data_IF_331839923386
#
_entry.id   IF_331839923386
#
_cell.length_a   1.000
_cell.length_b   1.000
_cell.length_c   1.000
_cell.angle_alpha   90.00
_cell.angle_beta   90.00
_cell.angle_gamma   90.00
#
_symmetry.space_group_name_H-M   'P 1'
#
loop_
_entity.id
_entity.type
_entity.pdbx_description
1 polymer ?
#
# COMPACT_ATOMS: atom_id res chain seq x y z
N UNK A 1 -7.40 38.50 -30.71
CA UNK A 1 -8.00 37.33 -31.16
C UNK A 1 -7.54 36.56 -32.52
N UNK A 2 -6.79 36.72 -33.20
CA UNK A 2 -5.91 36.59 -34.59
C UNK A 2 -4.65 35.83 -34.01
N UNK A 3 -4.22 35.90 -33.17
CA UNK A 3 -2.79 35.56 -32.56
C UNK A 3 -2.54 33.93 -31.79
N UNK A 4 -3.59 33.61 -31.38
CA UNK A 4 -4.12 32.32 -30.66
C UNK A 4 -3.93 31.15 -32.16
N UNK A 5 -4.61 31.41 -33.07
CA UNK A 5 -4.84 30.66 -33.72
C UNK A 5 -3.63 30.13 -35.17
N UNK A 6 -2.73 31.05 -34.77
CA UNK A 6 -1.14 30.70 -35.69
C UNK A 6 -0.45 29.68 -34.91
N UNK A 7 -0.06 30.39 -33.66
CA UNK A 7 0.69 28.99 -32.75
C UNK A 7 0.26 27.68 -33.13
N UNK A 8 -0.99 27.40 -32.88
CA UNK A 8 -1.75 26.27 -32.97
C UNK A 8 -1.31 25.68 -34.50
N UNK A 9 -1.05 26.32 -35.66
CA UNK A 9 -0.95 25.69 -36.99
C UNK A 9 0.84 25.51 -37.03
N UNK A 10 1.36 26.05 -36.55
CA UNK A 10 3.34 25.87 -36.68
C UNK A 10 3.49 25.01 -35.58
N UNK A 11 3.11 24.35 -34.25
CA UNK A 11 3.36 22.92 -33.86
C UNK A 11 2.63 21.96 -34.73
N UNK A 12 1.57 21.71 -35.03
CA UNK A 12 0.83 20.59 -36.11
C UNK A 12 1.93 20.48 -37.35
N UNK A 13 2.34 21.65 -38.12
CA UNK A 13 3.09 21.53 -39.21
C UNK A 13 4.60 20.61 -38.44
N UNK A 14 4.93 21.19 -37.39
CA UNK A 14 6.62 20.89 -36.73
C UNK A 14 6.37 18.95 -36.06
N UNK A 15 4.87 18.71 -35.87
CA UNK A 15 5.09 17.75 -35.77
C UNK A 15 4.83 16.98 -36.72
N UNK A 16 4.21 17.12 -38.06
CA UNK A 16 4.10 16.15 -39.50
C UNK A 16 5.62 15.94 -40.16
N UNK A 17 6.61 17.08 -39.35
CA UNK A 17 8.25 17.17 -40.09
C UNK A 17 8.82 16.56 -39.38
N UNK A 18 8.39 15.77 -38.53
CA UNK A 18 9.33 14.49 -37.63
C UNK A 18 8.86 13.57 -37.88
N UNK A 19 7.86 13.01 -38.92
CA UNK A 19 7.09 11.68 -39.33
C UNK A 19 7.84 11.42 -40.44
N UNK A 20 8.69 12.63 -41.41
CA UNK A 20 8.96 12.05 -42.81
C UNK A 20 9.93 11.72 -42.79
N UNK A 21 10.93 10.47 -42.84
CA UNK A 21 12.40 10.36 -43.32
C UNK A 21 13.22 10.01 -42.74
N UNK A 22 13.46 9.09 -42.10
CA UNK A 22 14.61 8.40 -42.15
C UNK A 22 14.51 6.58 -41.56
N UNK A 23 14.96 5.46 -42.38
CA UNK A 23 15.18 4.51 -41.88
C UNK A 23 15.92 3.97 -41.08
N UNK A 24 15.33 4.53 -39.85
CA UNK A 24 16.47 4.60 -38.18
C UNK A 24 15.68 3.22 -38.07
N UNK A 25 16.09 2.10 -37.49
CA UNK A 25 15.61 1.33 -36.99
C UNK A 25 14.63 1.52 -35.79
N UNK A 26 13.75 1.17 -35.83
CA UNK A 26 12.59 1.53 -34.47
C UNK A 26 13.27 0.22 -33.51
N UNK A 27 14.07 1.06 -33.21
CA UNK A 27 14.16 0.42 -31.12
C UNK A 27 12.86 0.41 -30.27
N UNK A 28 12.61 -1.62 -30.37
CA UNK A 28 11.72 -1.18 -29.95
C UNK A 28 10.95 -1.10 -28.42
N UNK A 29 12.48 -0.39 -27.94
CA UNK A 29 12.62 0.17 -26.62
C UNK A 29 11.84 1.41 -26.39
N UNK A 30 11.49 1.95 -27.61
CA UNK A 30 11.88 3.71 -28.01
C UNK A 30 10.64 4.38 -28.46
N UNK A 31 9.73 3.40 -28.65
CA UNK A 31 8.22 3.73 -29.26
C UNK A 31 7.36 3.67 -28.46
N UNK A 32 7.57 4.15 -26.96
CA UNK A 32 6.39 4.45 -26.14
C UNK A 32 5.94 5.78 -26.75
N UNK A 33 4.47 5.97 -27.45
CA UNK A 33 3.84 6.66 -27.35
C UNK A 33 2.84 6.55 -26.11
N UNK A 34 3.61 7.83 -25.72
CA UNK A 34 3.09 8.47 -24.36
C UNK A 34 1.72 8.79 -24.60
N UNK A 35 0.72 8.55 -23.41
CA UNK A 35 -0.84 8.41 -23.47
C UNK A 35 -1.00 9.87 -23.90
N UNK A 36 -1.86 10.25 -25.07
CA UNK A 36 -2.19 10.99 -25.23
C UNK A 36 -2.36 12.56 -24.51
N UNK A 37 -1.44 13.73 -24.95
CA UNK A 37 -1.26 14.37 -23.24
C UNK A 37 -2.30 15.06 -23.28
N UNK A 38 -3.08 14.53 -22.19
CA UNK A 38 -3.90 14.98 -21.24
C UNK A 38 -3.28 16.83 -20.81
N UNK A 39 -4.48 17.56 -21.28
CA UNK A 39 -3.41 18.87 -21.44
C UNK A 39 -3.45 19.30 -20.51
N UNK A 40 -1.92 19.76 -20.18
CA UNK A 40 -1.04 20.04 -19.40
C UNK A 40 -1.47 20.69 -18.36
N UNK A 41 -3.00 21.58 -18.72
CA UNK A 41 -3.59 22.50 -17.60
C UNK A 41 -4.66 22.04 -16.67
N UNK A 42 -5.01 20.58 -16.80
CA UNK A 42 -6.00 20.27 -16.58
C UNK A 42 -5.71 19.01 -15.14
N UNK A 43 -4.62 19.00 -15.16
CA UNK A 43 -3.78 17.75 -13.75
C UNK A 43 -3.81 18.80 -12.82
N UNK A 44 -3.27 19.97 -13.38
CA UNK A 44 -2.26 20.80 -12.21
C UNK A 44 -2.92 22.24 -11.46
N UNK A 45 -4.13 22.41 -12.15
CA UNK A 45 -4.69 23.67 -12.03
C UNK A 45 -6.20 23.65 -11.68
N UNK A 46 -5.83 22.92 -10.36
CA UNK A 46 -7.50 22.87 -9.39
C UNK A 46 -7.73 24.33 -9.00
N UNK A 47 -8.47 24.98 -9.24
CA UNK A 47 -8.96 26.41 -9.09
C UNK A 47 -9.23 26.22 -7.49
N UNK A 48 -9.74 24.84 -6.71
CA UNK A 48 -10.27 24.91 -5.48
C UNK A 48 -9.79 24.01 -4.80
N UNK A 49 -9.67 24.46 -3.43
CA UNK A 49 -9.17 23.07 -2.61
C UNK A 49 -9.74 21.97 -2.59
N UNK A 50 -11.15 21.54 -2.92
CA UNK A 50 -11.94 20.26 -3.05
C UNK A 50 -11.02 19.32 -4.74
N UNK A 51 -10.70 20.37 -5.81
CA UNK A 51 -10.22 19.60 -7.00
C UNK A 51 -8.55 19.57 -7.02
N UNK A 52 -7.83 20.24 -5.97
CA UNK A 52 -6.52 19.82 -5.68
C UNK A 52 -6.51 18.88 -4.87
N UNK A 53 -7.48 18.34 -3.73
CA UNK A 53 -6.54 17.60 -2.69
C UNK A 53 -7.94 16.25 -3.13
N UNK A 54 -9.04 16.27 -3.35
CA UNK A 54 -9.98 15.47 -3.93
C UNK A 54 -10.16 14.60 -4.82
N UNK A 55 -9.95 15.15 -5.59
CA UNK A 55 -10.35 14.74 -7.36
C UNK A 55 -8.97 14.91 -8.21
N UNK A 56 -7.63 15.55 -7.33
CA UNK A 56 -6.45 15.30 -8.11
C UNK A 56 -5.73 13.66 -8.55
N UNK A 57 -5.40 14.24 -9.97
CA UNK A 57 -5.14 12.73 -10.38
C UNK A 57 -2.99 13.03 -10.20
N UNK A 58 -2.79 13.81 -9.81
CA UNK A 58 -1.17 14.05 -9.94
C UNK A 58 -0.49 13.43 -8.55
N UNK A 59 0.40 12.47 -9.13
CA UNK A 59 0.93 11.21 -8.64
C UNK A 59 1.83 11.96 -7.27
N UNK A 60 2.30 13.65 -7.37
CA UNK A 60 2.64 13.80 -6.24
C UNK A 60 1.91 14.47 -5.17
N UNK A 61 0.79 14.95 -5.36
CA UNK A 61 -0.27 15.06 -4.34
C UNK A 61 -0.52 14.06 -3.91
N UNK A 62 -1.13 12.86 -4.63
CA UNK A 62 -1.42 11.63 -4.24
C UNK A 62 -0.62 11.02 -3.49
N UNK A 63 0.90 11.46 -3.47
CA UNK A 63 1.77 10.45 -2.90
C UNK A 63 1.90 11.40 -1.46
N UNK A 64 2.05 12.67 -1.21
CA UNK A 64 1.30 13.81 -0.16
C UNK A 64 0.20 13.19 0.85
N UNK A 65 -0.93 13.23 0.00
CA UNK A 65 -1.84 12.59 0.69
C UNK A 65 -1.99 11.22 1.71
N UNK A 66 -1.18 10.23 0.86
CA UNK A 66 -0.39 8.54 1.50
C UNK A 66 0.50 9.06 2.65
N UNK A 67 1.19 9.86 2.34
CA UNK A 67 2.36 10.31 3.38
C UNK A 67 1.50 11.22 4.79
N UNK A 68 0.50 11.94 4.86
CA UNK A 68 -0.44 12.33 5.43
C UNK A 68 -0.97 11.26 6.51
N UNK A 69 -1.62 10.80 5.50
CA UNK A 69 -2.35 9.44 6.04
C UNK A 69 -1.52 8.59 6.73
N UNK A 70 -0.71 7.87 6.20
CA UNK A 70 0.43 7.12 7.13
C UNK A 70 0.41 7.96 8.40
N UNK A 71 1.47 9.37 8.47
CA UNK A 71 1.59 9.93 9.62
C UNK A 71 0.97 9.88 10.70
N UNK A 72 -0.52 10.03 10.19
CA UNK A 72 -1.78 10.10 11.25
C UNK A 72 -1.88 8.87 12.05
N UNK A 73 -1.90 8.06 11.08
CA UNK A 73 -2.13 6.07 11.48
C UNK A 73 -1.02 6.20 12.80
N UNK A 74 0.14 6.39 12.13
CA UNK A 74 1.21 5.90 12.57
C UNK A 74 1.24 7.02 14.33
N UNK A 75 1.05 8.04 14.06
CA UNK A 75 0.78 8.84 15.79
C UNK A 75 -0.23 8.40 16.50
N UNK A 76 -1.44 7.91 15.87
CA UNK A 76 -2.18 6.83 16.86
C UNK A 76 -1.88 5.52 16.94
N UNK A 77 -1.15 4.54 16.22
CA UNK A 77 -0.40 3.74 16.69
C UNK A 77 0.82 3.86 17.60
N UNK A 78 1.60 5.19 18.07
CA UNK A 78 2.75 5.55 18.55
C UNK A 78 1.95 5.50 19.97
N UNK A 79 0.43 6.12 20.23
CA UNK A 79 -0.32 6.40 21.26
C UNK A 79 -0.43 5.23 22.20
N UNK A 80 -1.04 4.42 21.29
CA UNK A 80 -1.12 3.29 21.60
C UNK A 80 -0.24 2.26 22.70
N UNK A 81 0.77 2.33 21.55
CA UNK A 81 1.86 1.55 22.29
C UNK A 81 2.05 2.32 23.43
N UNK A 82 2.52 4.37 23.83
CA UNK A 82 2.86 4.91 25.16
C UNK A 82 1.92 4.21 25.95
N UNK A 83 0.30 4.26 25.60
CA UNK A 83 -0.37 4.22 26.53
C UNK A 83 -0.05 2.82 27.26
N UNK A 84 0.06 1.70 26.46
CA UNK A 84 0.35 0.45 26.56
C UNK A 84 1.85 -0.17 28.08
N UNK A 85 2.72 0.82 27.87
CA UNK A 85 3.89 1.35 28.11
C UNK A 85 3.44 2.18 29.50
N UNK A 86 2.49 3.06 29.57
CA UNK A 86 2.36 3.33 31.03
C UNK A 86 1.44 2.50 31.74
N UNK A 87 0.96 1.88 31.82
CA UNK A 87 0.09 0.63 32.12
C UNK A 87 1.06 -0.51 32.66
N UNK A 88 2.33 -0.82 31.93
CA UNK A 88 2.93 -1.57 32.38
C UNK A 88 3.97 -1.44 33.32
N UNK A 89 4.66 0.13 33.07
CA UNK A 89 5.61 0.64 33.83
C UNK A 89 5.03 1.39 35.43
N UNK A 90 3.44 1.94 35.42
CA UNK A 90 3.23 2.27 36.71
C UNK A 90 1.78 1.59 37.05
N UNK A 91 1.49 0.33 37.29
CA UNK A 91 -0.20 -0.29 37.18
C UNK A 91 -0.45 0.49 38.18
N UNK A 92 0.00 0.13 39.50
CA UNK A 92 -1.01 1.11 40.24
C UNK A 92 -1.42 2.29 40.15
N UNK A 93 -0.68 3.42 39.50
CA UNK A 93 -1.12 4.76 39.23
C UNK A 93 -2.01 4.73 37.94
N UNK A 94 -1.84 4.14 36.81
CA UNK A 94 -2.48 4.36 35.83
C UNK A 94 -3.35 2.93 35.49
N UNK A 95 -3.95 2.18 36.84
CA UNK A 95 -4.66 1.52 35.95
C UNK A 95 -5.84 1.42 35.06
N UNK A 96 -6.01 2.44 34.25
CA UNK A 96 -7.38 2.78 33.40
C UNK A 96 -7.35 1.94 32.33
N UNK A 97 -6.68 0.82 32.49
CA UNK A 97 -6.31 -0.41 31.06
C UNK A 97 -7.19 -1.84 31.70
N UNK A 98 -8.14 -2.06 31.44
CA UNK A 98 -8.08 -3.47 31.55
C UNK A 98 -7.59 -4.33 30.60
N UNK A 99 -7.47 -5.76 30.95
CA UNK A 99 -6.41 -6.52 29.88
C UNK A 99 -7.41 -6.90 28.67
N UNK A 100 -8.48 -6.44 28.86
CA UNK A 100 -8.98 -6.77 27.19
C UNK A 100 -9.05 -5.37 26.59
N UNK A 101 -9.28 -4.09 27.17
CA UNK A 101 -8.28 -3.57 26.37
C UNK A 101 -6.49 -3.23 25.91
N UNK A 102 -6.24 -3.85 26.41
CA UNK A 102 -4.71 -3.99 26.41
C UNK A 102 -4.09 -4.94 25.58
N UNK A 103 -5.16 -6.21 25.31
CA UNK A 103 -4.75 -6.87 24.05
C UNK A 103 -5.89 -6.41 22.61
N UNK A 104 -6.77 -5.42 22.74
CA UNK A 104 -7.32 -4.66 21.55
C UNK A 104 -5.61 -3.70 21.37
N UNK A 105 -5.46 -3.05 22.33
CA UNK A 105 -4.12 -1.97 22.16
C UNK A 105 -3.40 -2.97 21.35
N UNK A 106 -2.49 -3.69 21.78
CA UNK A 106 -1.67 -4.69 21.00
C UNK A 106 -1.94 -4.89 19.56
N UNK A 107 -3.60 -5.12 19.70
CA UNK A 107 -3.43 -5.96 18.14
C UNK A 107 -3.57 -4.46 17.16
N UNK A 108 -4.19 -3.20 17.64
CA UNK A 108 -4.42 -2.34 16.71
C UNK A 108 -2.98 -1.52 16.91
N UNK A 109 -2.57 -1.62 17.66
CA UNK A 109 -0.52 -0.91 17.21
C UNK A 109 0.15 -2.11 16.61
N UNK A 110 -0.06 -3.27 16.83
CA UNK A 110 1.14 -3.90 15.41
C UNK A 110 0.29 -3.81 13.92
N UNK A 111 -0.91 -3.77 14.13
CA UNK A 111 -1.80 -3.66 12.37
C UNK A 111 -1.77 -2.47 12.06
N UNK A 112 -1.81 -1.66 12.98
CA UNK A 112 -1.54 0.17 12.14
C UNK A 112 0.13 0.64 12.22
N UNK A 113 0.90 0.12 13.38
CA UNK A 113 2.21 -0.04 12.40
C UNK A 113 2.88 -0.52 11.20
N UNK A 114 2.89 -1.64 11.02
CA UNK A 114 3.29 -2.56 9.92
C UNK A 114 2.70 -1.86 8.91
N UNK A 115 1.24 -2.31 8.71
CA UNK A 115 0.35 -2.53 7.72
C UNK A 115 0.03 -1.28 7.04
N UNK A 116 -0.66 -0.52 7.90
CA UNK A 116 -1.37 0.72 7.19
C UNK A 116 -0.13 2.12 7.71
N UNK A 117 1.03 2.23 8.38
CA UNK A 117 2.05 3.37 8.44
C UNK A 117 2.81 3.08 7.61
N UNK A 118 3.85 1.45 8.01
CA UNK A 118 4.92 1.83 7.07
C UNK A 118 4.81 1.35 5.50
N UNK A 119 3.53 0.51 5.11
CA UNK A 119 3.43 -0.04 3.90
C UNK A 119 2.95 1.03 3.02
N UNK A 120 2.23 2.49 3.71
CA UNK A 120 1.15 3.58 3.46
C UNK A 120 2.77 4.35 3.16
N UNK A 121 3.63 4.24 3.59
CA UNK A 121 4.47 5.82 3.64
C UNK A 121 5.31 4.83 2.56
N UNK A 122 5.91 3.92 2.63
CA UNK A 122 7.12 3.42 1.27
C UNK A 122 6.60 3.08 0.49
N UNK A 123 5.32 2.50 0.36
CA UNK A 123 5.15 2.15 -0.92
C UNK A 123 4.27 2.95 -1.61
N UNK A 124 3.19 3.57 -0.85
CA UNK A 124 1.81 4.65 -1.02
C UNK A 124 2.95 6.07 -1.50
N UNK A 125 3.14 6.37 -0.20
CA UNK A 125 3.66 7.93 -0.37
C UNK A 125 5.33 8.00 -1.09
N UNK A 126 6.05 7.41 -0.83
CA UNK A 126 7.32 7.59 -1.32
C UNK A 126 7.29 6.76 -2.97
N UNK A 127 6.43 5.67 -3.24
CA UNK A 127 6.31 5.07 -4.22
C UNK A 127 5.41 6.10 -5.50
N UNK A 128 4.18 6.90 -5.12
CA UNK A 128 3.66 7.93 -5.74
C UNK A 128 4.62 8.97 -6.25
N UNK A 129 5.02 9.52 -5.61
CA UNK A 129 6.29 10.83 -5.10
C UNK A 129 7.56 10.75 -6.16
N UNK A 130 8.06 9.37 -5.77
CA UNK A 130 9.53 9.32 -6.25
C UNK A 130 9.76 8.52 -7.82
N UNK A 131 8.67 7.44 -7.88
CA UNK A 131 8.17 6.71 -9.25
C UNK A 131 8.81 7.97 -10.49
N UNK A 132 7.55 9.16 -10.52
CA UNK A 132 7.68 9.31 -11.90
C UNK A 132 9.03 10.49 -12.10
N UNK A 133 9.39 11.27 -10.36
CA UNK A 133 10.23 11.47 -10.79
C UNK A 133 12.15 11.21 -11.02
N UNK A 134 11.86 9.47 -10.91
CA UNK A 134 13.19 9.26 -11.22
C UNK A 134 13.09 8.17 -12.40
N UNK A 135 11.65 7.97 -12.59
CA UNK A 135 11.81 7.33 -14.26
C UNK A 135 11.93 8.65 -15.15
N UNK A 136 11.91 9.69 -14.82
CA UNK A 136 11.61 10.67 -15.81
C UNK A 136 10.08 10.75 -16.57
N UNK A 137 9.11 9.97 -16.22
CA UNK A 137 8.13 10.05 -16.52
C UNK A 137 7.26 11.79 -15.73
N UNK A 138 5.99 12.24 -16.18
CA UNK A 138 5.36 13.50 -15.77
C UNK A 138 4.45 12.80 -14.74
N UNK A 139 4.01 11.76 -14.97
CA UNK A 139 2.99 10.92 -13.91
C UNK A 139 3.05 9.59 -13.95
N UNK A 140 1.73 9.22 -13.06
CA UNK A 140 1.69 7.69 -13.13
C UNK A 140 0.79 7.27 -14.76
N UNK A 141 0.75 6.17 -14.81
CA UNK A 141 0.41 5.90 -16.44
C UNK A 141 -0.96 5.37 -16.57
N UNK A 142 -1.62 5.68 -14.85
CA UNK A 142 -3.40 5.23 -15.00
C UNK A 142 -3.49 6.52 -13.84
N UNK A 143 -3.54 7.86 -13.84
CA UNK A 143 -3.56 9.29 -12.53
C UNK A 143 -4.84 8.54 -12.09
N UNK A 144 -6.11 8.46 -12.71
CA UNK A 144 -7.83 7.58 -12.62
C UNK A 144 -7.36 6.97 -11.51
N UNK A 145 -7.15 5.23 -11.80
CA UNK A 145 -6.69 4.08 -11.00
C UNK A 145 -5.59 4.47 -9.79
N UNK A 146 -4.65 5.73 -9.43
CA UNK A 146 -4.22 6.33 -8.86
C UNK A 146 -4.85 7.03 -7.51
N UNK A 147 -5.41 8.05 -8.24
CA UNK A 147 -6.59 8.58 -7.19
C UNK A 147 -7.41 7.90 -6.48
N UNK A 148 -7.94 6.79 -7.08
CA UNK A 148 -9.08 5.77 -6.86
C UNK A 148 -8.16 4.78 -5.42
N UNK A 149 -6.75 4.73 -5.68
CA UNK A 149 -6.26 3.44 -5.13
C UNK A 149 -6.06 4.25 -3.84
N UNK A 150 -5.36 5.88 -3.76
CA UNK A 150 -5.53 6.23 -2.37
C UNK A 150 -7.32 6.41 -1.82
N UNK A 151 -7.88 6.93 -2.45
CA UNK A 151 -9.13 6.73 -1.43
C UNK A 151 -9.59 5.34 -1.21
N UNK A 152 -9.37 4.25 -1.69
CA UNK A 152 -9.75 2.85 -1.34
C UNK A 152 -9.16 2.54 0.20
N UNK A 153 -7.90 3.32 0.17
CA UNK A 153 -6.76 3.55 1.35
C UNK A 153 -7.28 4.03 2.43
N UNK A 154 -7.59 5.39 2.16
CA UNK A 154 -8.25 6.43 3.05
C UNK A 154 -9.50 6.02 3.72
N UNK A 155 -10.78 5.29 3.49
CA UNK A 155 -11.66 4.69 3.59
C UNK A 155 -11.69 3.50 4.35
N UNK A 156 -10.33 2.68 4.23
CA UNK A 156 -9.62 1.69 4.95
C UNK A 156 -9.63 1.97 5.84
N UNK A 157 -8.54 2.79 6.08
CA UNK A 157 -8.03 3.69 7.03
C UNK A 157 -9.18 4.20 8.41
N UNK A 158 -10.34 5.08 7.57
CA UNK A 158 -11.81 5.36 8.43
C UNK A 158 -12.45 4.17 8.88
N UNK A 159 -12.25 3.44 8.19
CA UNK A 159 -12.93 2.31 8.63
C UNK A 159 -12.47 0.81 9.75
N UNK A 160 -10.95 1.38 9.66
CA UNK A 160 -10.45 0.67 10.89
C UNK A 160 -10.54 1.75 11.94
N UNK A 161 -10.24 3.14 11.72
CA UNK A 161 -10.35 4.40 13.11
C UNK A 161 -11.93 4.02 13.77
N UNK A 162 -12.72 3.80 13.44
CA UNK A 162 -14.47 3.55 13.13
C UNK A 162 -14.30 2.32 13.92
N UNK A 163 -13.61 1.25 14.36
CA UNK A 163 -13.49 0.29 15.11
C UNK A 163 -13.46 0.51 16.47
N UNK A 164 -12.52 1.52 16.59
CA UNK A 164 -12.57 2.03 18.13
C UNK A 164 -14.20 2.41 18.89
N UNK A 165 -14.56 2.82 18.58
CA UNK A 165 -15.96 3.88 18.70
C UNK A 165 -17.67 3.19 18.48
N UNK A 166 -16.96 1.70 17.93
CA UNK A 166 -18.11 0.76 18.09
C UNK A 166 -18.37 -0.10 19.86
N UNK A 167 -19.87 -0.57 19.84
CA UNK A 167 -19.50 -1.58 21.05
C UNK A 167 -18.39 -3.02 20.85
N UNK A 168 -17.99 -3.39 22.46
CA UNK A 168 -17.13 -3.95 22.12
C UNK A 168 -15.22 -3.36 21.50
N UNK A 169 -15.59 -2.26 21.41
CA UNK A 169 -14.18 -1.56 20.55
C UNK A 169 -13.71 -2.34 19.22
N UNK A 170 -12.27 -2.44 19.03
CA UNK A 170 -11.58 -3.33 17.90
C UNK A 170 -11.43 -4.74 18.46
N UNK A 171 -10.51 -5.35 17.48
CA UNK A 171 -10.98 -6.93 18.11
C UNK A 171 -9.53 -6.46 19.09
N UNK A 172 -8.91 -7.70 20.22
CA UNK A 172 -8.21 -7.63 20.52
C UNK A 172 -7.63 -9.33 20.15
N UNK A 173 -7.90 -9.99 19.08
CA UNK A 173 -7.01 -11.26 18.71
C UNK A 173 -5.84 -11.06 18.38
N UNK A 174 -4.67 -9.97 18.27
CA UNK A 174 -4.03 -9.99 18.04
C UNK A 174 -3.89 -9.52 16.21
N UNK A 175 -3.16 -8.98 15.73
CA UNK A 175 -2.43 -8.56 14.44
C UNK A 175 -2.43 -9.60 13.66
N UNK A 176 -1.82 -10.69 13.79
CA UNK A 176 -2.49 -11.94 12.99
C UNK A 176 -3.53 -12.18 12.66
N UNK A 177 -4.50 -11.85 13.66
CA UNK A 177 -5.66 -12.57 13.29
C UNK A 177 -6.33 -14.26 13.40
N UNK A 178 -5.41 -14.62 14.29
CA UNK A 178 -5.57 -16.49 14.22
C UNK A 178 -6.34 -16.95 14.51
N UNK A 179 -7.41 -17.90 13.56
CA UNK A 179 -8.64 -18.52 14.40
C UNK A 179 -8.20 -19.63 14.79
N UNK A 180 -8.98 -20.01 16.03
CA UNK A 180 -10.50 -19.74 16.28
C UNK A 180 -10.82 -18.35 17.22
N UNK A 181 -9.69 -18.25 17.63
CA UNK A 181 -9.24 -17.30 18.57
C UNK A 181 -10.28 -15.87 18.02
N UNK A 182 -10.13 -15.47 16.89
CA UNK A 182 -10.55 -13.89 15.88
C UNK A 182 -12.30 -14.15 15.57
N UNK A 183 -12.97 -15.50 16.11
CA UNK A 183 -14.34 -15.90 15.48
C UNK A 183 -14.61 -16.09 17.06
N UNK A 184 -14.21 -16.39 17.67
CA UNK A 184 -15.03 -16.97 18.93
C UNK A 184 -15.49 -15.66 19.60
N UNK A 185 -16.65 -15.50 20.51
CA UNK A 185 -17.34 -14.83 21.15
C UNK A 185 -16.15 -13.83 22.44
N UNK A 186 -15.72 -15.43 23.07
CA UNK A 186 -15.38 -14.60 24.23
C UNK A 186 -13.67 -13.90 24.05
N UNK A 187 -13.34 -13.78 22.56
CA UNK A 187 -12.64 -12.10 22.22
C UNK A 187 -12.70 -10.84 22.55
N UNK A 188 -12.04 -9.95 23.24
CA UNK A 188 -12.61 -8.40 22.86
C UNK A 188 -12.63 -7.82 21.70
N UNK A 189 -13.70 -7.15 21.22
CA UNK A 189 -13.88 -7.02 19.82
C UNK A 189 -14.45 -7.93 18.78
N UNK A 190 -14.91 -9.36 19.39
CA UNK A 190 -14.85 -10.55 18.69
C UNK A 190 -16.31 -9.97 17.80
N UNK A 191 -17.66 -8.89 18.12
CA UNK A 191 -18.40 -8.50 17.56
C UNK A 191 -18.36 -7.63 16.36
N UNK A 192 -18.89 -6.58 15.86
CA UNK A 192 -18.47 -5.59 15.52
C UNK A 192 -16.97 -5.25 14.98
N UNK A 193 -16.11 -5.43 15.91
CA UNK A 193 -14.78 -4.71 15.80
C UNK A 193 -13.65 -5.80 14.81
N UNK A 194 -14.27 -7.12 14.57
CA UNK A 194 -13.19 -7.78 13.84
C UNK A 194 -13.81 -7.61 12.53
N UNK A 195 -15.33 -7.57 12.75
CA UNK A 195 -15.86 -7.30 11.09
C UNK A 195 -15.15 -6.02 10.25
N UNK A 196 -14.97 -5.02 11.03
CA UNK A 196 -14.69 -3.85 10.62
C UNK A 196 -13.36 -3.71 10.09
N UNK A 197 -12.49 -4.34 11.12
CA UNK A 197 -10.92 -5.07 10.89
C UNK A 197 -11.03 -5.36 9.52
N UNK A 198 -11.88 -6.37 8.82
CA UNK A 198 -11.80 -7.80 8.28
C UNK A 198 -11.98 -6.65 6.58
N UNK A 199 -13.10 -5.34 6.47
CA UNK A 199 -13.66 -4.61 5.56
C UNK A 199 -12.10 -4.02 5.14
N UNK A 200 -11.70 -3.24 6.33
CA UNK A 200 -10.95 -2.40 6.52
C UNK A 200 -9.62 -2.97 5.13
N UNK A 201 -9.41 -4.17 5.86
CA UNK A 201 -8.25 -5.17 5.36
C UNK A 201 -8.58 -5.63 4.04
N UNK A 202 -9.60 -5.67 3.15
CA UNK A 202 -10.12 -5.90 2.03
C UNK A 202 -9.86 -4.96 1.08
N UNK A 203 -10.19 -3.85 1.81
CA UNK A 203 -10.29 -2.28 0.83
C UNK A 203 -8.79 -1.52 0.73
N UNK A 204 -8.35 -1.46 2.03
CA UNK A 204 -6.73 -1.49 1.92
C UNK A 204 -5.71 -2.60 0.57
N UNK A 205 -5.94 -3.78 0.77
CA UNK A 205 -5.48 -4.80 -0.40
C UNK A 205 -5.90 -4.05 -1.61
N UNK A 206 -7.61 -4.43 -1.58
CA UNK A 206 -7.53 -3.50 -3.24
C UNK A 206 -7.01 -2.36 -3.27
N UNK A 207 -6.73 -1.21 -2.76
CA UNK A 207 -6.61 -0.18 -3.09
C UNK A 207 -4.83 -0.25 -2.98
N UNK A 208 -3.97 -0.79 -2.35
CA UNK A 208 -2.66 -1.21 -2.53
C UNK A 208 -2.13 -1.94 -4.20
N UNK A 209 -3.56 -3.18 -4.37
CA UNK A 209 -3.04 -3.88 -5.49
C UNK A 209 -3.15 -3.01 -6.77
N UNK A 210 -4.26 -1.98 -7.04
CA UNK A 210 -4.17 -1.15 -7.73
C UNK A 210 -3.15 -0.04 -8.01
N UNK A 211 -2.93 0.36 -6.91
CA UNK A 211 -1.73 1.06 -6.86
C UNK A 211 -0.78 0.34 -7.18
N UNK A 212 -0.07 -1.12 -6.73
CA UNK A 212 1.09 -1.59 -7.14
C UNK A 212 1.05 -1.89 -8.80
N UNK A 213 -0.33 -2.03 -9.57
CA UNK A 213 -0.34 -2.71 -10.73
C UNK A 213 0.24 -1.00 -11.70
N UNK A 214 -0.60 0.27 -11.24
CA UNK A 214 0.05 1.01 -11.81
C UNK A 214 1.83 1.64 -11.72
N UNK A 215 2.19 1.61 -10.60
CA UNK A 215 3.66 1.73 -10.14
C UNK A 215 4.42 0.72 -11.43
N UNK A 216 4.20 -0.68 -11.31
CA UNK A 216 4.91 -1.95 -12.01
C UNK A 216 4.65 -1.01 -13.65
N UNK A 217 3.14 -0.80 -14.46
CA UNK A 217 3.08 -0.40 -15.52
C UNK A 217 3.98 1.00 -15.77
N UNK A 218 3.89 1.68 -15.09
CA UNK A 218 5.07 3.16 -14.99
C UNK A 218 6.09 3.09 -14.96
N UNK A 219 6.94 2.00 -14.10
CA UNK A 219 8.29 2.23 -14.40
C UNK A 219 8.77 1.19 -15.59
N UNK A 220 7.94 0.25 -16.04
CA UNK A 220 8.15 -1.11 -17.49
C UNK A 220 8.22 -0.07 -18.42
N UNK A 221 7.49 1.26 -18.85
CA UNK A 221 7.03 1.63 -20.23
C UNK A 221 7.37 3.42 -20.07
N UNK A 222 6.94 3.40 -18.73
CA UNK A 222 7.06 5.06 -18.88
C UNK A 222 8.39 5.70 -18.93
N UNK A 223 9.72 4.85 -18.41
CA UNK A 223 11.06 5.59 -18.53
C UNK A 223 11.33 6.20 -19.63
N UNK A 224 12.15 7.30 -19.00
CA UNK A 224 12.47 8.48 -20.30
C UNK A 224 13.80 7.43 -20.80
N UNK A 225 13.62 8.53 -22.44
CA UNK A 225 14.56 7.81 -23.11
C UNK A 225 16.32 7.52 -22.85
N UNK A 226 16.39 5.95 -23.25
CA UNK A 226 18.18 5.99 -22.60
C UNK A 226 18.14 5.30 -21.38
N UNK A 227 17.26 5.28 -20.42
CA UNK A 227 17.12 4.95 -19.16
C UNK A 227 16.59 3.10 -19.46
N UNK A 228 17.74 2.01 -19.99
CA UNK A 228 17.19 1.15 -19.34
C UNK A 228 16.70 0.12 -18.12
N UNK A 229 16.23 -0.85 -18.03
CA UNK A 229 16.22 -1.59 -16.70
C UNK A 229 17.61 -1.19 -15.67
N UNK A 230 19.02 -1.84 -15.89
CA UNK A 230 19.92 -1.72 -15.63
C UNK A 230 20.85 -0.09 -15.48
N UNK A 231 19.89 0.50 -15.73
CA UNK A 231 19.98 2.09 -15.36
C UNK A 231 19.29 2.62 -14.46
N UNK A 232 18.18 2.20 -13.92
CA UNK A 232 17.15 2.93 -13.03
C UNK A 232 18.00 2.73 -11.49
N UNK A 233 17.60 3.76 -10.77
CA UNK A 233 18.07 3.90 -9.68
C UNK A 233 18.05 3.14 -8.89
N UNK A 234 18.12 2.60 -7.71
CA UNK A 234 17.95 1.06 -6.71
C UNK A 234 17.06 1.79 -5.89
N UNK A 235 16.70 2.97 -6.15
CA UNK A 235 15.02 2.94 -4.84
C UNK A 235 13.76 2.40 -6.10
N UNK A 236 14.39 2.57 -7.25
CA UNK A 236 13.41 2.29 -8.15
C UNK A 236 13.46 0.81 -8.58
N UNK A 237 14.45 -0.08 -8.53
CA UNK A 237 14.36 -1.28 -8.03
C UNK A 237 13.80 -2.30 -7.13
N UNK A 238 14.29 -1.36 -5.83
CA UNK A 238 13.34 -1.68 -4.47
C UNK A 238 12.01 -1.71 -4.52
N UNK A 239 11.44 -0.48 -4.80
CA UNK A 239 9.48 -0.30 -5.27
C UNK A 239 9.30 -1.21 -6.19
N UNK A 240 9.68 -1.42 -7.61
CA UNK A 240 9.35 -2.10 -8.52
C UNK A 240 9.66 -4.05 -7.94
N UNK A 241 10.36 -4.25 -7.31
CA UNK A 241 10.51 -5.60 -6.31
C UNK A 241 9.78 -5.55 -5.27
N UNK A 242 9.25 -4.67 -4.74
CA UNK A 242 8.22 -4.62 -3.36
C UNK A 242 7.00 -4.62 -3.92
N UNK A 243 6.82 -3.92 -5.47
CA UNK A 243 5.73 -4.25 -5.70
C UNK A 243 5.23 -5.60 -6.59
N UNK A 244 5.71 -5.97 -7.34
CA UNK A 244 5.77 -7.51 -7.34
C UNK A 244 5.51 -8.50 -6.56
N UNK A 245 5.88 -8.57 -5.50
CA UNK A 245 5.59 -8.97 -4.12
C UNK A 245 4.33 -8.55 -3.62
N UNK A 246 3.92 -7.51 -3.91
CA UNK A 246 2.59 -7.03 -3.29
C UNK A 246 1.42 -7.71 -4.04
N UNK A 247 1.39 -7.97 -5.65
CA UNK A 247 0.66 -8.24 -6.49
C UNK A 247 0.43 -9.59 -5.82
N UNK A 248 1.43 -10.31 -6.13
CA UNK A 248 1.60 -11.96 -6.00
C UNK A 248 0.57 -12.13 -4.43
N UNK A 249 1.17 -11.33 -3.04
CA UNK A 249 0.58 -11.72 -2.05
C UNK A 249 -1.21 -11.07 -1.30
N UNK A 250 -1.03 -10.22 -1.30
CA UNK A 250 -2.05 -9.01 -1.45
C UNK A 250 -3.51 -10.00 -1.53
N UNK A 251 -3.45 -11.25 -2.76
CA UNK A 251 -4.89 -11.64 -2.91
C UNK A 251 -4.56 -12.60 -1.94
N UNK A 252 -4.12 -13.36 -1.55
CA UNK A 252 -3.88 -14.42 -0.40
C UNK A 252 -4.18 -13.74 0.79
N UNK A 253 -4.02 -12.08 1.17
CA UNK A 253 -4.39 -11.73 2.31
C UNK A 253 -6.45 -11.33 1.95
N UNK A 254 -5.90 -10.98 0.96
CA UNK A 254 -8.07 -10.19 0.58
C UNK A 254 -8.59 -11.57 0.72
N UNK A 255 -8.47 -13.39 0.14
CA UNK A 255 -9.07 -14.67 0.47
C UNK A 255 -9.29 -14.80 1.73
N UNK A 256 -7.93 -14.52 2.66
CA UNK A 256 -8.41 -15.36 3.53
C UNK A 256 -9.11 -14.26 4.93
N UNK A 257 -8.90 -12.96 4.36
CA UNK A 257 -10.36 -11.74 5.19
C UNK A 257 -11.74 -11.78 4.85
N UNK A 258 -12.18 -12.44 3.04
CA UNK A 258 -13.31 -12.82 2.84
C UNK A 258 -13.40 -14.49 3.51
N UNK A 259 -12.50 -15.48 3.67
CA UNK A 259 -13.35 -16.34 3.74
C UNK A 259 -13.90 -16.28 5.43
N UNK A 260 -12.46 -15.49 6.44
CA UNK A 260 -12.65 -15.57 8.00
C UNK A 260 -14.21 -14.72 7.86
N UNK A 261 -14.58 -13.38 7.25
CA UNK A 261 -15.78 -12.87 6.82
C UNK A 261 -17.04 -13.46 6.77
N UNK A 262 -16.59 -14.85 5.59
CA UNK A 262 -17.83 -15.67 5.75
C UNK A 262 -18.18 -16.23 7.11
N UNK A 263 -17.13 -17.23 7.78
CA UNK A 263 -17.14 -17.73 8.98
C UNK A 263 -17.27 -17.19 10.12
N UNK A 264 -17.23 -15.54 10.14
CA UNK A 264 -18.24 -14.74 11.09
C UNK A 264 -19.70 -14.63 11.16
N UNK A 265 -19.64 -14.67 9.79
CA UNK A 265 -21.13 -13.49 9.48
C UNK A 265 -22.39 -14.85 9.11
N UNK A 266 -21.68 -15.26 7.79
CA UNK A 266 -22.66 -16.80 7.51
C UNK A 266 -22.19 -17.74 8.17
N UNK A 267 -21.52 -18.19 9.41
CA UNK A 267 -21.61 -19.12 10.26
C UNK A 267 -20.89 -20.82 9.13
N UNK A 268 -20.17 -20.22 8.24
CA UNK A 268 -19.07 -20.94 7.20
C UNK A 268 -18.42 -21.78 8.18
N UNK A 269 -17.48 -22.76 7.85
CA UNK A 269 -16.11 -23.26 8.78
C UNK A 269 -15.18 -23.30 8.22
N UNK A 270 -14.98 -22.62 7.40
CA UNK A 270 -13.24 -22.41 6.57
C UNK A 270 -12.05 -22.61 7.75
N UNK A 271 -12.31 -21.53 8.27
CA UNK A 271 -10.86 -21.84 9.26
C UNK A 271 -11.48 -22.74 10.84
N UNK A 272 -12.47 -22.62 11.20
CA UNK A 272 -12.96 -23.10 12.08
C UNK A 272 -13.45 -24.60 12.32
N UNK A 273 -12.20 -25.02 13.22
CA UNK A 273 -11.95 -26.65 13.39
C UNK A 273 -13.42 -27.13 14.69
N UNK A 274 -13.11 -28.38 14.58
CA UNK A 274 -14.69 -28.58 15.79
C UNK A 274 -14.25 -28.54 16.91
N UNK A 275 -14.87 -27.63 17.90
CA UNK A 275 -14.61 -27.26 19.16
C UNK A 275 -14.83 -28.17 20.03
N UNK A 276 -14.69 -28.47 21.44
CA UNK A 276 -15.19 -28.88 22.37
C UNK A 276 -15.50 -28.14 23.79
N UNK A 277 -16.12 -27.56 23.85
CA UNK A 277 -16.50 -26.94 24.81
C UNK A 277 -17.22 -27.46 26.27
N UNK A 278 -16.46 -27.91 27.23
CA UNK A 278 -17.12 -28.76 28.61
C UNK A 278 -17.49 -29.90 28.14
N UNK A 279 -17.10 -30.46 26.91
CA UNK A 279 -18.02 -31.96 26.61
C UNK A 279 -18.44 -31.52 25.78
N UNK A 280 -19.02 -30.40 25.47
CA UNK A 280 -20.18 -29.90 24.24
C UNK A 280 -19.11 -29.91 22.81
N UNK A 281 -19.51 -30.20 21.55
CA UNK A 281 -19.50 -29.97 20.41
C UNK A 281 -19.91 -28.57 20.31
N UNK A 282 -19.43 -27.29 19.82
CA UNK A 282 -19.75 -26.09 19.32
C UNK A 282 -20.44 -26.65 17.72
N UNK A 283 -21.07 -26.01 17.09
CA UNK A 283 -21.85 -26.42 16.19
C UNK A 283 -20.56 -25.63 14.89
N UNK A 284 -19.31 -25.38 14.78
CA UNK A 284 -18.36 -25.23 14.23
C UNK A 284 -17.68 -26.43 13.66
N UNK A 285 -17.65 -26.90 12.96
CA UNK A 285 -16.42 -28.32 12.53
C UNK A 285 -15.68 -28.57 11.37
N UNK A 286 -14.99 -29.16 10.95
CA UNK A 286 -14.24 -29.02 9.94
C UNK A 286 -13.24 -28.30 9.34
N UNK A 287 -13.21 -27.31 9.88
CA UNK A 287 -12.14 -26.45 9.37
C UNK A 287 -10.82 -26.34 9.97
N UNK A 288 -10.13 -25.64 8.78
CA UNK A 288 -8.32 -25.47 9.67
C UNK A 288 -7.98 -24.10 9.81
N UNK A 289 -7.46 -23.77 11.04
CA UNK A 289 -6.78 -22.53 11.61
C UNK A 289 -5.51 -22.83 10.67
N UNK A 290 -4.95 -23.65 10.44
CA UNK A 290 -3.67 -23.82 9.67
C UNK A 290 -3.86 -23.59 8.45
N UNK A 291 -4.96 -23.65 7.89
CA UNK A 291 -5.21 -22.59 5.91
C UNK A 291 -5.37 -21.32 6.25
N UNK A 292 -6.09 -20.82 6.92
CA UNK A 292 -5.50 -19.39 7.71
C UNK A 292 -4.28 -18.87 7.42
N UNK A 293 -3.90 -19.59 8.22
CA UNK A 293 -2.19 -18.97 8.67
C UNK A 293 -1.23 -19.19 7.25
N UNK A 294 -1.29 -20.68 6.77
CA UNK A 294 -0.92 -20.50 5.43
C UNK A 294 -1.05 -19.05 4.21
N UNK A 295 -2.27 -18.37 4.28
CA UNK A 295 -2.90 -17.93 3.62
C UNK A 295 -2.46 -15.93 3.89
N UNK A 296 -2.43 -16.00 5.53
CA UNK A 296 -2.19 -14.77 6.04
C UNK A 296 -0.26 -15.15 5.85
N UNK A 297 0.29 -15.62 6.23
CA UNK A 297 2.05 -15.86 5.87
C UNK A 297 2.41 -15.46 4.98
N UNK A 298 1.47 -15.67 3.70
CA UNK A 298 2.26 -15.63 1.79
C UNK A 298 1.89 -14.83 1.71
N UNK A 299 1.29 -13.88 2.52
CA UNK A 299 1.19 -12.29 2.92
C UNK A 299 2.35 -11.68 3.51
N UNK A 300 2.30 -11.98 5.01
CA UNK A 300 2.88 -11.62 6.07
C UNK A 300 4.14 -11.55 6.13
N UNK A 301 4.97 -12.44 5.04
CA UNK A 301 6.40 -11.93 5.35
C UNK A 301 6.98 -11.58 4.14
N UNK A 302 6.24 -11.89 2.84
CA UNK A 302 6.20 -10.53 1.50
C UNK A 302 5.92 -9.17 2.09
N UNK A 303 5.27 -8.75 2.91
CA UNK A 303 4.96 -7.68 3.57
C UNK A 303 6.09 -6.96 4.28
N UNK A 304 6.85 -7.76 4.75
CA UNK A 304 8.28 -6.58 5.66
C UNK A 304 9.18 -6.55 4.64
N UNK A 305 9.17 -7.22 3.24
CA UNK A 305 10.12 -7.23 2.01
C UNK A 305 9.18 -5.91 1.48
N UNK A 306 7.97 -5.83 1.53
CA UNK A 306 7.24 -4.82 1.03
C UNK A 306 7.79 -3.51 1.03
N UNK A 307 8.05 -3.23 2.46
CA UNK A 307 8.39 -2.15 3.28
C UNK A 307 9.92 -2.47 3.45
N UNK A 308 10.63 -3.16 3.71
CA UNK A 308 12.55 -2.72 3.56
C UNK A 308 12.92 -2.89 1.93
N UNK A 309 12.85 -3.38 1.60
CA UNK A 309 13.31 -3.02 0.00
C UNK A 309 13.14 -1.81 -0.62
N UNK A 310 11.90 -1.16 -1.36
CA UNK A 310 12.23 0.37 -0.72
C UNK A 310 13.58 1.21 -0.02
N UNK A 311 12.64 0.86 1.34
CA UNK A 311 13.78 1.74 2.54
C UNK A 311 15.64 1.10 1.81
N UNK A 312 15.73 0.29 1.32
CA UNK A 312 17.09 -0.17 0.63
C UNK A 312 17.79 0.62 -0.33
N UNK A 313 16.54 1.05 -1.27
CA UNK A 313 17.10 1.26 -2.40
C UNK A 313 17.12 2.72 -1.98
N UNK A 314 16.18 3.37 -1.27
CA UNK A 314 16.23 5.27 -0.97
C UNK A 314 17.74 5.33 -0.28
N UNK A 315 17.72 4.37 0.68
CA UNK A 315 19.04 4.77 1.22
C UNK A 315 20.49 4.57 0.59
N UNK A 316 20.63 3.35 -0.16
CA UNK A 316 21.33 3.36 -1.24
C UNK A 316 21.92 4.73 -1.93
N UNK A 317 20.16 4.94 -2.65
CA UNK A 317 20.91 6.42 -3.47
C UNK A 317 21.03 7.66 -2.43
N UNK A 318 20.44 7.44 -1.68
CA UNK A 318 20.91 8.62 -0.22
C UNK A 318 22.49 8.88 0.00
N UNK A 319 23.31 7.65 0.47
CA UNK A 319 24.30 7.37 0.72
C UNK A 319 25.49 7.83 -0.46
N UNK A 320 24.75 7.43 -1.88
CA UNK A 320 25.77 7.55 -2.64
C UNK A 320 25.94 9.05 -2.91
N UNK A 321 24.58 10.09 -3.18
CA UNK A 321 24.93 11.12 -3.34
C UNK A 321 25.22 12.12 -2.31
N UNK A 322 25.05 11.53 -0.62
CA UNK A 322 25.83 12.20 0.39
C UNK A 322 27.38 12.04 -0.13
N UNK A 323 27.50 11.00 -0.48
CA UNK A 323 28.69 10.65 -0.46
C UNK A 323 29.95 10.92 -1.72
N UNK A 324 29.01 11.88 -2.44
CA UNK A 324 29.30 12.17 -3.99
C UNK A 324 30.25 10.91 -4.68
N UNK A 325 29.82 10.07 -4.26
CA UNK A 325 30.80 8.55 -5.64
C UNK A 325 29.09 7.51 -5.75
N UNK A 326 29.84 7.39 -7.04
CA UNK A 326 28.86 5.75 -7.78
C UNK A 326 28.63 4.95 -6.40
N UNK A 327 27.71 4.07 -6.58
CA UNK A 327 27.19 3.16 -5.84
C UNK A 327 28.28 1.77 -6.64
N UNK A 328 28.96 1.41 -5.44
CA UNK A 328 30.15 -0.06 -5.55
C UNK A 328 29.10 -0.92 -6.10
N UNK A 329 29.52 -1.76 -7.23
CA UNK A 329 28.62 -3.13 -7.33
C UNK A 329 27.55 -2.88 -7.89
N UNK A 330 27.09 -1.80 -8.49
CA UNK A 330 25.23 -1.70 -9.04
C UNK A 330 24.79 -2.94 -9.40
N UNK A 331 25.25 -3.53 -10.25
CA UNK A 331 24.54 -4.81 -10.96
C UNK A 331 24.04 -5.83 -9.69
N UNK A 332 25.64 -6.17 -8.41
CA UNK A 332 25.00 -6.92 -7.34
C UNK A 332 24.40 -6.38 -6.55
N UNK A 333 23.76 -4.94 -6.34
CA UNK A 333 22.83 -4.49 -5.11
C UNK A 333 21.57 -4.70 -6.22
N UNK A 334 21.30 -4.39 -7.32
CA UNK A 334 20.23 -4.78 -8.00
C UNK A 334 20.03 -6.53 -7.98
N UNK A 335 20.67 -7.51 -8.23
CA UNK A 335 20.33 -8.79 -7.32
C UNK A 335 20.53 -9.38 -6.23
N UNK A 336 21.04 -8.44 -5.45
CA UNK A 336 20.57 -8.66 -4.35
C UNK A 336 19.18 -8.14 -3.71
N UNK A 337 18.56 -6.80 -4.26
CA UNK A 337 17.07 -6.81 -4.49
C UNK A 337 16.21 -7.26 -4.71
N UNK A 338 16.65 -8.14 -5.82
CA UNK A 338 15.94 -8.79 -6.67
C UNK A 338 15.36 -10.52 -6.03
N UNK A 339 16.64 -10.71 -5.59
CA UNK A 339 16.86 -11.90 -5.06
C UNK A 339 16.90 -12.44 -3.32
N UNK A 340 16.30 -11.66 -2.51
CA UNK A 340 15.82 -10.81 -1.23
C UNK A 340 14.48 -11.37 -1.22
N UNK A 341 13.67 -10.57 -2.35
CA UNK A 341 12.67 -10.47 -2.50
C UNK A 341 11.57 -11.77 -3.52
#
# INVERSE_FOLDING_TARGET
MSDEYDNNKSYQAQSSEVMDGSTGSVNPDIDYVRPAEVGEQDLYHGHSFIEKWVFCQDAKVIGVQYFLTAVFTGIVGLILSWLMRLQLGFPELAGFMTAEHYYQFVTMHGMIMVVYFLTALFLGGFGNYLIPLMVGARDMVFPYVNMLSFWMFFVAVAVLMASFFVPGGPTGAGWTLYPPQTILEGTPGSGTGILLMLISLSLFVIGFTMGGLNYMITILQARTRGMTLMRMPLTVWGIFTATVLAMLAFPALLVSAIMMTLDKVLQTSFFMPTILKAGEVLEYGGGSPILFQHLFWFFGHPEVYIVALPAFGIVSDLISVHARKNIFGYRMMVWAIVGIG
#
